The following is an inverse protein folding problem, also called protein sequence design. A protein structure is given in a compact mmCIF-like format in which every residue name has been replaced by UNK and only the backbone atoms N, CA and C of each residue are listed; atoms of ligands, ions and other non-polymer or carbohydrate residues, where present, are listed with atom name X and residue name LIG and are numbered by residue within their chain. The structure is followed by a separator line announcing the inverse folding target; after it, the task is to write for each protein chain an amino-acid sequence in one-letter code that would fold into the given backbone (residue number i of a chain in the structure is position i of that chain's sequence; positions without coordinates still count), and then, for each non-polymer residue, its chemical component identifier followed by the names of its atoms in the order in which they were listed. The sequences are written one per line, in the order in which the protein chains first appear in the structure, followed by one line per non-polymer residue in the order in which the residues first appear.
data_IF_039214562445
#
_entry.id   IF_039214562445
#
_cell.length_a   1.000
_cell.length_b   1.000
_cell.length_c   1.000
_cell.angle_alpha   90.00
_cell.angle_beta   90.00
_cell.angle_gamma   90.00
#
_symmetry.space_group_name_H-M   'P 1'
#
loop_
_entity.id
_entity.type
_entity.pdbx_description
1 polymer ?
#
# COMPACT_ATOMS: atom_id res chain seq x y z
N UNK A 1 -32.39 -20.42 -32.21
CA UNK A 1 -31.02 -20.65 -32.03
C UNK A 1 -29.90 -19.76 -32.75
N UNK A 2 -30.08 -18.91 -33.68
CA UNK A 2 -29.35 -18.15 -34.60
C UNK A 2 -29.53 -16.71 -34.43
N UNK A 3 -29.96 -16.30 -33.01
CA UNK A 3 -29.47 -15.02 -32.31
C UNK A 3 -28.28 -15.08 -31.29
N UNK A 4 -28.73 -15.89 -30.58
CA UNK A 4 -27.78 -15.77 -29.25
C UNK A 4 -25.91 -15.89 -30.05
N UNK A 5 -25.47 -16.69 -31.52
CA UNK A 5 -24.57 -16.85 -31.60
C UNK A 5 -23.36 -15.49 -32.54
N UNK A 6 -24.16 -14.12 -32.24
CA UNK A 6 -24.28 -12.55 -32.87
C UNK A 6 -23.50 -11.99 -31.96
N UNK A 7 -24.34 -12.16 -30.72
CA UNK A 7 -24.15 -11.31 -29.28
C UNK A 7 -22.37 -11.71 -28.41
N UNK A 8 -22.34 -13.53 -28.72
CA UNK A 8 -21.24 -14.00 -28.76
C UNK A 8 -19.40 -13.21 -29.43
N UNK A 9 -19.80 -12.93 -30.26
CA UNK A 9 -18.86 -12.49 -31.50
C UNK A 9 -18.29 -11.25 -31.46
N UNK A 10 -19.79 -10.24 -30.83
CA UNK A 10 -19.28 -8.74 -30.81
C UNK A 10 -18.46 -8.52 -29.39
N UNK A 11 -18.28 -9.53 -28.64
CA UNK A 11 -17.87 -9.19 -27.56
C UNK A 11 -15.78 -9.65 -27.08
N UNK A 12 -16.06 -10.21 -28.36
CA UNK A 12 -14.34 -11.27 -28.44
C UNK A 12 -13.55 -9.94 -28.98
N UNK A 13 -13.93 -8.96 -29.56
CA UNK A 13 -13.17 -7.93 -30.35
C UNK A 13 -13.12 -6.83 -29.77
N UNK A 14 -13.78 -6.81 -28.63
CA UNK A 14 -12.92 -5.64 -27.43
C UNK A 14 -11.96 -6.17 -26.24
N UNK A 15 -11.54 -7.08 -26.44
CA UNK A 15 -10.80 -7.28 -25.38
C UNK A 15 -8.68 -8.01 -25.64
N UNK A 16 -8.44 -7.16 -27.28
CA UNK A 16 -7.33 -7.06 -27.90
C UNK A 16 -6.86 -6.34 -28.18
N UNK A 17 -6.80 -4.76 -27.59
CA UNK A 17 -6.16 -3.93 -28.04
C UNK A 17 -5.64 -3.20 -26.75
N UNK A 18 -5.41 -2.87 -25.74
CA UNK A 18 -4.37 -1.79 -25.24
C UNK A 18 -3.28 -1.75 -24.19
N UNK A 19 -2.92 -3.64 -24.25
CA UNK A 19 -1.77 -3.74 -23.40
C UNK A 19 -0.27 -3.34 -24.04
N UNK A 20 -0.35 -2.94 -25.03
CA UNK A 20 1.00 -3.50 -26.31
C UNK A 20 1.43 -1.65 -26.28
N UNK A 21 0.83 -0.81 -26.25
CA UNK A 21 1.33 1.07 -26.87
C UNK A 21 2.27 1.53 -25.80
N UNK A 22 1.66 1.47 -24.37
CA UNK A 22 2.06 1.84 -23.23
C UNK A 22 4.08 1.71 -23.03
N UNK A 23 4.20 0.30 -23.37
CA UNK A 23 5.62 0.20 -22.86
C UNK A 23 6.78 0.40 -24.19
N UNK A 24 5.89 0.98 -25.27
CA UNK A 24 6.99 1.15 -26.29
C UNK A 24 7.52 3.12 -26.46
N UNK A 25 6.63 3.34 -25.32
CA UNK A 25 6.77 4.66 -25.41
C UNK A 25 7.79 5.62 -24.28
N UNK A 26 7.58 4.89 -23.04
CA UNK A 26 8.34 5.19 -21.65
C UNK A 26 10.06 4.55 -21.65
N UNK A 27 10.21 3.75 -23.05
CA UNK A 27 11.86 3.55 -23.42
C UNK A 27 12.23 4.67 -24.22
N UNK A 28 13.19 5.25 -22.80
CA UNK A 28 14.08 5.76 -22.95
C UNK A 28 13.84 6.88 -22.83
N UNK A 29 12.84 7.70 -22.06
CA UNK A 29 12.93 9.04 -21.34
C UNK A 29 13.57 8.59 -20.15
N UNK A 30 14.14 10.01 -19.20
CA UNK A 30 14.46 10.08 -18.36
C UNK A 30 13.55 10.92 -17.06
N UNK A 31 13.32 10.22 -16.63
CA UNK A 31 12.19 10.23 -15.59
C UNK A 31 12.56 11.08 -14.07
N UNK A 32 11.94 12.58 -14.23
CA UNK A 32 12.22 13.48 -12.35
C UNK A 32 11.35 12.45 -11.69
N UNK A 33 11.82 12.89 -10.26
CA UNK A 33 11.29 12.18 -9.09
C UNK A 33 9.89 12.45 -9.42
N UNK A 34 9.34 13.75 -9.45
CA UNK A 34 7.77 13.82 -9.47
C UNK A 34 7.03 12.85 -10.09
N UNK A 35 7.59 12.65 -11.56
CA UNK A 35 7.01 11.68 -12.57
C UNK A 35 7.01 10.48 -12.03
N UNK A 36 8.10 9.94 -11.15
CA UNK A 36 8.36 8.47 -10.94
C UNK A 36 7.16 8.25 -10.03
N UNK A 37 6.61 9.50 -9.16
CA UNK A 37 5.47 9.36 -7.94
C UNK A 37 4.78 9.42 -8.18
N UNK A 38 4.35 9.89 -9.64
CA UNK A 38 2.78 10.19 -9.90
C UNK A 38 2.39 9.47 -10.53
N UNK A 39 3.00 8.63 -10.89
CA UNK A 39 3.04 7.27 -12.14
C UNK A 39 2.59 6.39 -11.13
N UNK A 40 3.41 6.39 -9.71
CA UNK A 40 3.50 5.03 -8.83
C UNK A 40 2.05 5.45 -8.23
N UNK A 41 1.60 6.48 -7.52
CA UNK A 41 0.45 6.50 -7.26
C UNK A 41 -0.90 6.30 -8.15
N UNK A 42 -0.68 5.98 -9.57
CA UNK A 42 -1.92 6.06 -10.29
C UNK A 42 -1.30 4.35 -10.48
N UNK A 43 -0.39 3.49 -10.49
CA UNK A 43 -0.22 2.27 -10.42
C UNK A 43 0.35 1.02 -9.93
N UNK A 44 0.71 1.69 -8.97
CA UNK A 44 1.25 0.52 -7.45
C UNK A 44 0.17 -0.30 -7.03
N UNK A 45 0.17 -1.30 -7.01
CA UNK A 45 -0.95 -2.43 -6.43
C UNK A 45 -0.88 -2.34 -4.90
N UNK A 46 -0.12 -1.34 -4.24
CA UNK A 46 -0.40 -1.01 -2.84
C UNK A 46 -2.03 0.08 -2.57
N UNK A 47 -1.32 0.81 -3.56
CA UNK A 47 -2.14 2.11 -3.74
C UNK A 47 -3.72 1.60 -4.29
N UNK A 48 -3.82 0.63 -5.36
CA UNK A 48 -5.06 0.03 -5.71
C UNK A 48 -5.74 -0.85 -5.18
N UNK A 49 -4.93 -1.71 -4.06
CA UNK A 49 -6.03 -2.10 -2.89
C UNK A 49 -6.41 -1.74 -2.14
N UNK A 50 -5.68 -0.33 -1.75
CA UNK A 50 -6.39 0.76 -0.57
C UNK A 50 -7.75 1.42 -1.60
N UNK A 51 -7.22 1.24 -2.60
CA UNK A 51 -8.97 2.09 -3.28
C UNK A 51 -9.81 1.27 -3.76
N UNK A 52 -9.36 -0.32 -3.91
CA UNK A 52 -10.78 -1.50 -3.79
C UNK A 52 -11.49 -1.63 -2.31
N UNK A 53 -10.52 -1.14 -1.08
CA UNK A 53 -10.62 -0.97 0.16
C UNK A 53 -11.89 0.06 0.26
N UNK A 54 -11.13 0.89 -0.09
CA UNK A 54 -12.44 2.57 -0.15
C UNK A 54 -14.16 1.90 -1.26
N UNK A 55 -13.81 1.61 -1.78
CA UNK A 55 -14.94 1.08 -3.07
C UNK A 55 -16.09 -0.24 -2.39
N UNK A 56 -15.34 -0.95 -1.07
CA UNK A 56 -15.64 -1.92 -0.54
C UNK A 56 -16.87 -0.87 0.14
N UNK A 57 -16.56 0.15 1.47
CA UNK A 57 -16.70 0.59 2.33
C UNK A 57 -17.45 1.68 1.96
N UNK A 58 -17.82 2.13 0.77
CA UNK A 58 -18.74 2.65 -0.50
C UNK A 58 -20.13 1.72 -0.20
N UNK A 59 -19.88 0.42 -0.47
CA UNK A 59 -20.87 -0.76 -0.90
C UNK A 59 -21.63 -0.70 0.07
N UNK A 60 -20.76 -1.16 1.62
CA UNK A 60 -20.99 -1.37 3.16
C UNK A 60 -21.82 -0.72 3.35
N UNK A 61 -21.64 1.01 3.17
CA UNK A 61 -22.23 2.06 3.26
C UNK A 61 -23.77 2.46 2.63
N UNK A 62 -23.62 1.96 1.08
CA UNK A 62 -24.95 1.57 0.79
C UNK A 62 -25.53 0.76 0.94
N UNK A 63 -25.29 -0.16 1.37
CA UNK A 63 -26.01 -1.41 2.17
C UNK A 63 -26.79 -1.32 3.41
N UNK A 64 -26.11 -0.44 4.34
CA UNK A 64 -26.33 -0.08 5.80
C UNK A 64 -27.67 1.31 5.30
N UNK A 65 -27.47 1.71 4.22
CA UNK A 65 -28.42 2.79 3.90
C UNK A 65 -30.14 2.10 3.41
N UNK A 66 -29.37 0.61 2.64
CA UNK A 66 -30.90 0.59 2.10
C UNK A 66 -31.05 -0.34 3.16
N UNK A 67 -30.68 -0.96 3.94
CA UNK A 67 -30.91 -1.83 4.76
C UNK A 67 -32.60 -1.23 5.74
N UNK A 68 -32.99 -0.05 5.72
CA UNK A 68 -34.04 0.11 5.72
C UNK A 68 -35.35 0.05 4.98
N UNK A 69 -34.68 -0.13 3.63
CA UNK A 69 -35.99 -0.78 2.95
C UNK A 69 -36.70 -2.05 3.28
N UNK A 70 -38.07 -2.74 2.32
CA UNK A 70 -38.51 -3.82 2.32
C UNK A 70 -37.77 -4.91 1.39
N UNK A 71 -37.35 -6.29 2.45
CA UNK A 71 -36.91 -7.17 1.45
C UNK A 71 -38.11 -7.94 1.08
N UNK A 72 -37.81 -8.56 0.18
CA UNK A 72 -39.03 -9.16 -0.51
C UNK A 72 -38.18 -10.58 -0.90
N UNK A 73 -38.89 -11.48 -0.62
CA UNK A 73 -38.30 -13.03 -0.96
C UNK A 73 -39.86 -13.73 -1.68
N UNK A 74 -39.11 -14.39 -2.44
CA UNK A 74 -40.18 -15.92 -3.34
C UNK A 74 -39.41 -17.25 -2.48
N UNK A 75 -40.60 -17.84 -1.99
CA UNK A 75 -39.90 -19.74 -1.70
C UNK A 75 -41.17 -20.41 -2.53
N UNK A 76 -40.73 -21.63 -2.58
CA UNK A 76 -41.19 -22.62 -3.28
C UNK A 76 -40.54 -24.27 -2.80
N UNK A 77 -41.45 -24.76 -2.15
CA UNK A 77 -41.05 -25.91 -1.72
C UNK A 77 -42.15 -27.54 -2.11
N UNK A 78 -41.48 -28.31 -2.16
CA UNK A 78 -41.69 -29.76 -2.57
C UNK A 78 -41.38 -30.80 -1.19
N UNK A 79 -42.34 -30.85 -0.60
CA UNK A 79 -42.17 -31.91 0.69
C UNK A 79 -42.84 -33.41 -0.07
N UNK A 80 -41.96 -34.67 -0.14
CA UNK A 80 -42.62 -35.73 0.21
C UNK A 80 -42.51 -36.98 1.12
N UNK A 81 -43.41 -37.18 1.81
CA UNK A 81 -43.18 -37.94 2.81
C UNK A 81 -44.02 -39.47 3.07
N UNK A 82 -43.16 -40.27 3.48
CA UNK A 82 -43.67 -41.92 3.46
C UNK A 82 -43.73 -42.27 4.52
N UNK A 83 -44.70 -43.25 5.01
CA UNK A 83 -44.71 -43.91 6.12
C UNK A 83 -46.16 -43.42 6.51
N UNK A 84 -45.96 -44.24 8.04
CA UNK A 84 -47.81 -44.27 9.27
C UNK A 84 -48.04 -42.57 9.33
N UNK A 85 -48.98 -41.99 8.90
CA UNK A 85 -49.17 -40.92 8.89
C UNK A 85 -50.54 -40.50 10.07
N UNK A 86 -50.92 -39.76 10.75
CA UNK A 86 -52.32 -39.44 10.97
C UNK A 86 -53.09 -38.15 10.18
N UNK A 87 -53.99 -39.35 9.71
CA UNK A 87 -55.12 -39.31 8.97
C UNK A 87 -56.52 -37.98 9.22
N UNK A 88 -56.92 -37.30 8.34
CA UNK A 88 -58.24 -36.63 8.65
C UNK A 88 -59.08 -36.50 9.71
N UNK A 89 -59.28 -38.73 9.71
CA UNK A 89 -60.11 -38.71 10.66
C UNK A 89 -59.59 -39.55 11.52
N UNK A 90 -58.63 -39.02 12.43
CA UNK A 90 -57.69 -39.60 13.53
C UNK A 90 -57.28 -40.89 13.48
N UNK A 91 -57.11 -41.30 12.71
CA UNK A 91 -56.26 -42.78 12.78
C UNK A 91 -55.42 -42.84 12.27
N UNK A 92 -53.89 -43.70 12.57
CA UNK A 92 -52.82 -43.59 11.64
C UNK A 92 -53.03 -44.60 10.45
N UNK A 93 -52.91 -43.98 9.44
CA UNK A 93 -52.32 -45.11 8.36
C UNK A 93 -51.54 -44.98 7.95
N UNK A 94 -50.90 -46.04 6.84
CA UNK A 94 -49.40 -45.80 5.74
C UNK A 94 -49.80 -44.76 4.73
N UNK A 95 -49.56 -44.00 4.52
CA UNK A 95 -49.95 -42.69 3.45
C UNK A 95 -48.26 -42.21 3.03
N UNK A 96 -48.50 -42.08 2.09
CA UNK A 96 -47.60 -40.63 0.87
C UNK A 96 -48.18 -39.65 0.89
N UNK A 97 -47.60 -38.84 1.17
CA UNK A 97 -48.35 -37.57 0.81
C UNK A 97 -47.34 -36.47 0.29
N UNK A 98 -47.68 -35.59 -0.75
CA UNK A 98 -46.84 -34.72 -1.48
C UNK A 98 -47.69 -33.60 -0.92
N UNK A 99 -46.71 -32.23 -0.60
CA UNK A 99 -46.91 -30.96 -0.11
C UNK A 99 -45.81 -29.75 -0.95
N UNK A 100 -46.85 -29.33 -1.91
CA UNK A 100 -46.01 -28.18 -2.49
C UNK A 100 -46.75 -26.88 -1.95
N UNK A 101 -45.60 -25.86 -1.53
CA UNK A 101 -46.14 -24.80 -1.50
C UNK A 101 -45.41 -23.75 -1.90
N UNK A 102 -46.08 -22.52 -2.15
CA UNK A 102 -45.46 -21.29 -2.94
C UNK A 102 -45.67 -20.40 -1.95
N UNK A 103 -44.77 -19.53 -1.84
CA UNK A 103 -44.49 -18.14 -1.23
C UNK A 103 -43.57 -16.89 -1.87
N UNK A 104 -44.47 -15.42 -1.79
CA UNK A 104 -43.91 -14.38 -1.46
C UNK A 104 -44.25 -13.32 -0.17
N UNK A 105 -43.14 -13.21 0.41
CA UNK A 105 -42.89 -12.65 1.75
C UNK A 105 -42.44 -11.34 1.33
N UNK A 106 -42.23 -10.03 2.37
CA UNK A 106 -41.49 -8.72 2.19
C UNK A 106 -42.01 -8.72 3.92
N UNK A 107 -40.70 -8.01 4.40
CA UNK A 107 -40.41 -7.75 5.96
C UNK A 107 -39.35 -6.50 5.52
N UNK A 108 -40.36 -5.46 6.56
CA UNK A 108 -39.68 -4.44 6.71
C UNK A 108 -39.39 -3.80 8.16
N UNK A 109 -38.68 -3.56 8.45
CA UNK A 109 -38.10 -3.17 9.68
C UNK A 109 -38.30 -1.31 10.37
N UNK A 110 -39.18 -1.42 10.92
CA UNK A 110 -39.62 0.00 11.02
C UNK A 110 -38.97 0.56 12.00
N UNK A 111 -38.65 -0.19 13.04
CA UNK A 111 -37.61 0.09 14.33
C UNK A 111 -37.12 -0.59 14.66
N UNK A 112 -35.66 -0.69 14.86
CA UNK A 112 -34.65 -1.42 15.53
C UNK A 112 -33.87 -0.98 16.38
N UNK A 113 -34.51 0.20 17.32
CA UNK A 113 -33.76 0.64 18.56
C UNK A 113 -32.45 1.56 18.33
N UNK A 114 -32.86 2.24 17.07
CA UNK A 114 -31.89 2.93 16.80
C UNK A 114 -30.78 2.55 15.83
N UNK A 115 -30.69 0.82 15.47
CA UNK A 115 -29.73 0.48 14.92
C UNK A 115 -29.30 0.65 13.78
N UNK A 116 -30.67 0.71 12.61
CA UNK A 116 -30.38 1.11 11.18
C UNK A 116 -29.58 2.91 11.29
N UNK A 117 -30.04 3.14 12.17
CA UNK A 117 -29.19 5.37 12.00
C UNK A 117 -27.60 4.86 12.36
N UNK A 118 -27.49 3.96 13.51
CA UNK A 118 -26.39 4.04 13.74
C UNK A 118 -25.40 3.01 12.82
N UNK A 119 -26.06 2.58 12.06
CA UNK A 119 -25.30 1.18 10.98
C UNK A 119 -25.04 2.11 9.92
N UNK A 120 -26.04 3.02 9.66
CA UNK A 120 -25.04 4.21 8.58
C UNK A 120 -24.55 4.75 9.25
N UNK A 121 -24.32 5.71 10.35
CA UNK A 121 -23.33 6.34 10.68
C UNK A 121 -21.71 5.84 10.68
N UNK A 122 -21.96 4.25 11.47
CA UNK A 122 -20.55 3.71 11.33
C UNK A 122 -19.94 3.17 9.90
N UNK A 123 -21.02 2.94 8.92
CA UNK A 123 -20.49 2.61 7.23
C UNK A 123 -20.22 4.24 7.31
N UNK A 124 -20.51 5.23 7.71
CA UNK A 124 -19.65 7.07 6.88
C UNK A 124 -18.27 6.97 7.64
N UNK A 125 -18.55 6.41 8.69
CA UNK A 125 -17.09 6.53 9.77
C UNK A 125 -15.98 6.13 9.33
N UNK A 126 -16.73 4.64 8.65
CA UNK A 126 -15.90 3.47 8.25
C UNK A 126 -15.44 4.05 6.70
N UNK A 127 -15.48 4.86 5.71
CA UNK A 127 -15.58 5.17 4.35
C UNK A 127 -14.59 6.19 4.73
N UNK A 128 -14.90 7.26 5.80
CA UNK A 128 -13.58 7.98 6.16
C UNK A 128 -12.19 7.59 6.47
N UNK A 129 -12.35 6.63 7.54
CA UNK A 129 -11.58 6.30 7.70
C UNK A 129 -10.26 5.66 6.21
N UNK A 130 -11.05 4.36 5.84
CA UNK A 130 -10.61 4.28 4.29
C UNK A 130 -10.18 5.32 3.42
N UNK A 131 -10.82 6.38 3.90
CA UNK A 131 -10.21 7.75 3.07
C UNK A 131 -8.87 7.67 3.38
N UNK A 132 -8.52 8.33 5.12
CA UNK A 132 -7.26 8.30 5.35
C UNK A 132 -6.46 6.83 5.08
N UNK A 133 -6.88 6.08 5.42
CA UNK A 133 -6.01 4.81 4.72
C UNK A 133 -5.20 4.79 3.63
N UNK A 134 -6.07 4.89 2.28
CA UNK A 134 -5.79 5.61 1.49
C UNK A 134 -4.47 6.71 0.72
N UNK A 135 -5.06 7.52 1.99
CA UNK A 135 -3.77 8.68 1.59
C UNK A 135 -2.73 8.21 2.46
N UNK A 136 -2.64 7.36 3.19
CA UNK A 136 -1.49 7.19 3.93
C UNK A 136 -0.73 5.90 3.18
N UNK A 137 -1.59 5.43 2.76
CA UNK A 137 -0.78 3.90 1.59
C UNK A 137 0.08 5.14 0.50
N UNK A 138 -0.52 6.07 0.00
CA UNK A 138 -0.45 6.93 -1.10
C UNK A 138 1.21 7.89 -0.08
N UNK A 139 1.16 8.43 0.66
CA UNK A 139 2.17 8.55 1.09
C UNK A 139 3.21 7.85 1.30
N UNK A 140 3.38 6.81 2.17
CA UNK A 140 4.21 5.70 2.30
C UNK A 140 4.53 5.17 0.97
N UNK A 141 4.05 5.43 -0.36
CA UNK A 141 4.61 5.22 -1.60
C UNK A 141 5.26 6.26 -2.34
N UNK A 142 5.23 7.78 -1.57
CA UNK A 142 6.26 8.31 -2.24
C UNK A 142 6.86 8.69 -1.18
N UNK A 143 7.10 8.21 -0.29
CA UNK A 143 8.35 8.25 0.30
C UNK A 143 9.18 6.75 -0.04
N UNK A 144 8.59 6.03 0.03
CA UNK A 144 9.03 4.81 -1.05
C UNK A 144 10.22 4.60 -2.19
N UNK A 145 9.51 5.64 -3.12
CA UNK A 145 9.94 6.00 -4.37
C UNK A 145 10.89 6.69 -4.34
N UNK A 146 10.71 7.81 -3.73
CA UNK A 146 12.18 9.03 -3.24
C UNK A 146 12.87 8.56 -2.71
N UNK A 147 12.68 7.19 -1.83
CA UNK A 147 14.14 6.81 -1.44
C UNK A 147 14.99 5.84 -2.63
N UNK A 148 14.06 5.13 -2.96
CA UNK A 148 14.64 4.24 -3.86
C UNK A 148 14.98 4.89 -5.66
N UNK A 149 14.44 6.01 -5.63
CA UNK A 149 14.77 7.37 -6.94
C UNK A 149 16.44 7.71 -6.38
N UNK A 150 16.61 8.27 -4.84
CA UNK A 150 17.97 8.69 -4.42
C UNK A 150 19.06 7.67 -3.84
N UNK A 151 18.73 6.37 -4.34
CA UNK A 151 19.60 5.26 -4.13
C UNK A 151 19.75 5.20 -5.29
N UNK A 152 19.06 5.25 -6.61
CA UNK A 152 19.21 5.24 -8.19
C UNK A 152 20.59 6.07 -8.20
N UNK A 153 20.09 7.15 -8.00
CA UNK A 153 21.00 8.57 -8.02
C UNK A 153 22.70 8.35 -7.40
N UNK A 154 22.62 7.61 -6.08
CA UNK A 154 23.75 7.66 -5.41
C UNK A 154 24.28 6.53 -6.28
N UNK A 155 23.71 5.38 -6.66
CA UNK A 155 24.72 4.29 -7.20
C UNK A 155 24.93 4.86 -8.69
N UNK A 156 24.91 6.04 -9.36
CA UNK A 156 25.15 6.34 -10.71
C UNK A 156 26.54 7.22 -10.63
N UNK A 157 26.42 7.73 -8.93
CA UNK A 157 27.97 8.74 -9.24
C UNK A 157 28.77 7.45 -8.28
N UNK A 158 28.57 6.71 -7.80
CA UNK A 158 30.00 5.54 -7.64
C UNK A 158 30.09 4.73 -8.72
N UNK A 159 29.31 4.61 -10.21
CA UNK A 159 29.84 4.53 -11.00
C UNK A 159 30.59 5.38 -11.93
N UNK A 160 30.67 6.42 -11.80
CA UNK A 160 31.15 7.46 -12.05
C UNK A 160 32.57 7.38 -11.30
N UNK A 161 32.47 7.38 -10.36
CA UNK A 161 34.15 7.52 -9.64
C UNK A 161 34.62 6.09 -9.89
N UNK A 162 34.17 5.29 -10.32
CA UNK A 162 35.12 3.81 -10.22
C UNK A 162 35.27 4.11 -11.47
N UNK A 163 34.77 4.70 -12.96
CA UNK A 163 35.19 4.83 -14.23
C UNK A 163 36.52 5.75 -13.86
N UNK A 164 36.40 7.17 -13.13
CA UNK A 164 37.94 8.02 -12.94
C UNK A 164 38.51 7.15 -12.37
N UNK A 165 38.50 5.84 -11.49
CA UNK A 165 39.59 5.07 -10.81
C UNK A 165 39.77 4.60 -11.97
N UNK A 166 39.58 3.76 -13.08
CA UNK A 166 39.59 2.85 -13.71
C UNK A 166 40.62 3.65 -15.15
N UNK A 167 40.71 5.24 -15.20
CA UNK A 167 40.97 5.55 -15.86
C UNK A 167 42.38 6.32 -15.40
N UNK A 168 42.56 6.39 -14.74
CA UNK A 168 43.92 6.84 -13.60
C UNK A 168 44.59 5.59 -13.72
N UNK A 169 43.98 4.28 -12.82
CA UNK A 169 44.62 3.26 -13.32
C UNK A 169 45.27 2.89 -14.52
N UNK A 170 44.35 2.97 -15.46
CA UNK A 170 44.96 2.70 -16.86
C UNK A 170 46.04 3.99 -17.20
N UNK A 171 46.06 4.77 -16.89
CA UNK A 171 47.08 5.92 -17.51
C UNK A 171 48.45 5.49 -16.97
N UNK A 172 48.35 4.77 -15.23
CA UNK A 172 49.61 4.58 -14.90
C UNK A 172 50.09 3.18 -15.37
N UNK A 173 49.54 1.83 -15.64
CA UNK A 173 49.84 0.81 -16.20
C UNK A 173 50.71 1.32 -17.65
N UNK A 174 49.97 2.44 -18.69
CA UNK A 174 50.54 2.65 -19.72
C UNK A 174 51.58 3.51 -19.45
N UNK A 175 52.09 4.32 -18.50
CA UNK A 175 53.57 4.71 -17.88
C UNK A 175 54.51 3.82 -17.36
N UNK A 176 54.06 3.15 -16.47
CA UNK A 176 55.21 2.26 -16.19
C UNK A 176 55.26 1.45 -17.49
N UNK A 177 54.94 0.55 -18.09
CA UNK A 177 55.23 -0.08 -19.93
C UNK A 177 56.42 0.89 -20.29
N UNK A 178 56.12 1.94 -20.57
CA UNK A 178 56.75 2.98 -21.24
C UNK A 178 58.11 3.01 -20.55
N UNK A 179 58.02 3.19 -18.94
CA UNK A 179 59.82 3.21 -18.45
C UNK A 179 60.03 1.73 -18.22
N UNK A 180 59.11 0.67 -18.41
CA UNK A 180 59.73 -0.50 -18.29
C UNK A 180 60.55 -0.90 -19.68
N UNK A 181 60.08 -0.53 -20.86
CA UNK A 181 60.66 0.05 -22.06
C UNK A 181 61.59 0.58 -22.08
N UNK A 182 61.81 1.22 -21.53
CA UNK A 182 62.82 2.49 -21.21
C UNK A 182 64.35 2.41 -20.28
N UNK A 183 63.63 1.20 -19.39
CA UNK A 183 64.59 0.60 -18.22
C UNK A 183 64.33 0.79 -17.34
N UNK A 184 63.50 1.71 -17.09
CA UNK A 184 63.52 2.61 -15.83
C UNK A 184 62.18 2.28 -14.77
N UNK A 185 61.41 0.91 -14.91
CA UNK A 185 60.48 0.48 -13.73
C UNK A 185 60.57 -1.15 -14.53
N UNK A 186 60.67 -1.73 -13.18
CA UNK A 186 60.59 -3.22 -13.57
C UNK A 186 59.32 -3.91 -13.95
N UNK A 187 59.63 -5.20 -14.33
CA UNK A 187 58.48 -5.79 -14.27
C UNK A 187 57.36 -6.17 -13.66
N UNK A 188 57.77 -6.53 -12.30
CA UNK A 188 57.32 -6.42 -11.03
C UNK A 188 56.01 -5.34 -11.04
N UNK A 189 56.66 -3.76 -11.31
CA UNK A 189 56.00 -3.06 -10.92
C UNK A 189 55.00 -2.51 -11.71
N UNK A 190 55.22 -3.08 -13.13
CA UNK A 190 54.26 -3.18 -14.26
C UNK A 190 52.81 -4.55 -13.38
N UNK A 191 53.28 -5.47 -13.19
CA UNK A 191 52.29 -6.55 -12.82
C UNK A 191 51.94 -6.05 -11.94
N UNK A 192 52.03 -5.63 -10.68
CA UNK A 192 51.78 -5.16 -9.48
C UNK A 192 50.47 -4.05 -10.32
N UNK A 193 50.69 -3.19 -10.94
CA UNK A 193 49.64 -1.94 -11.58
C UNK A 193 48.44 -2.57 -12.33
N UNK A 194 49.03 -3.27 -12.85
CA UNK A 194 48.00 -4.29 -13.70
C UNK A 194 47.17 -4.94 -12.73
N UNK A 195 47.53 -5.42 -11.54
CA UNK A 195 46.88 -6.15 -10.52
C UNK A 195 45.46 -5.03 -9.87
N UNK A 196 46.34 -3.59 -10.04
CA UNK A 196 45.48 -2.66 -9.12
C UNK A 196 44.31 -2.30 -9.84
N UNK A 197 44.61 -2.11 -11.55
CA UNK A 197 43.89 -1.84 -12.13
C UNK A 197 42.57 -3.11 -12.62
N UNK A 198 42.88 -4.41 -12.72
CA UNK A 198 42.04 -5.52 -12.49
C UNK A 198 40.98 -4.98 -11.37
N UNK A 199 41.83 -4.92 -10.56
CA UNK A 199 40.96 -4.85 -8.75
C UNK A 199 39.89 -3.53 -9.15
N UNK A 200 39.87 -2.38 -9.62
CA UNK A 200 39.03 -1.61 -10.05
C UNK A 200 38.13 -1.59 -10.95
N UNK A 201 38.51 -2.61 -12.11
CA UNK A 201 37.21 -3.29 -13.26
C UNK A 201 36.60 -4.05 -12.13
N UNK A 202 37.06 -4.55 -11.19
CA UNK A 202 35.81 -5.60 -10.74
C UNK A 202 35.02 -4.52 -9.68
N UNK A 203 35.56 -3.62 -8.92
CA UNK A 203 34.83 -2.24 -8.18
C UNK A 203 33.72 -2.15 -9.40
N UNK A 204 34.13 -1.67 -10.69
CA UNK A 204 33.44 -0.91 -11.07
C UNK A 204 32.12 -2.14 -12.16
N UNK A 205 32.45 -3.28 -11.82
CA UNK A 205 31.40 -4.09 -12.19
C UNK A 205 30.41 -4.71 -11.28
N UNK A 206 30.85 -4.29 -9.85
CA UNK A 206 30.34 -4.27 -8.43
C UNK A 206 29.06 -3.17 -8.38
N UNK A 207 29.56 -1.98 -8.47
CA UNK A 207 29.37 -0.13 -8.92
C UNK A 207 27.79 -0.62 -10.21
N UNK A 208 28.67 -1.18 -11.38
CA UNK A 208 27.22 -1.31 -12.28
C UNK A 208 26.19 -2.13 -11.94
N UNK A 209 26.28 -3.59 -11.21
CA UNK A 209 25.75 -4.50 -10.43
C UNK A 209 24.77 -3.44 -9.47
N UNK A 210 25.41 -2.80 -8.19
CA UNK A 210 24.48 -1.89 -7.00
C UNK A 210 23.29 -1.25 -8.20
N UNK A 211 23.98 -0.30 -8.87
CA UNK A 211 23.02 0.28 -9.67
C UNK A 211 21.69 -0.57 -10.88
N UNK A 212 22.06 -1.60 -11.28
CA UNK A 212 21.27 -2.41 -12.18
C UNK A 212 20.29 -2.46 -11.06
N UNK A 213 20.38 -3.20 -9.75
CA UNK A 213 19.85 -3.93 -8.74
C UNK A 213 18.49 -2.24 -8.27
N UNK A 214 19.50 -1.42 -8.36
CA UNK A 214 18.89 -0.40 -7.60
C UNK A 214 17.62 0.59 -8.53
N UNK A 215 18.13 0.67 -10.11
CA UNK A 215 16.77 0.66 -11.17
C UNK A 215 16.12 -0.54 -10.66
N UNK A 216 16.17 -2.08 -10.83
CA UNK A 216 15.06 -2.61 -10.68
C UNK A 216 14.31 -2.33 -10.03
N UNK A 217 14.90 -2.17 -8.27
CA UNK A 217 13.73 -2.11 -6.88
C UNK A 217 13.04 -0.60 -7.43
N UNK A 218 13.54 0.40 -7.78
CA UNK A 218 12.70 1.44 -8.73
C UNK A 218 11.56 1.79 -9.61
N UNK A 219 11.84 0.56 -10.99
CA UNK A 219 10.95 0.10 -11.48
C UNK A 219 10.26 -0.38 -11.08
N UNK A 220 10.07 -1.56 -10.08
CA UNK A 220 9.07 -2.19 -9.45
C UNK A 220 8.24 -1.92 -8.41
N UNK A 221 8.35 -0.82 -7.57
CA UNK A 221 7.46 0.85 -7.15
C UNK A 221 6.73 0.99 -8.17
N UNK A 222 7.26 1.06 -9.29
CA UNK A 222 6.51 2.02 -10.72
C UNK A 222 5.66 1.02 -11.43
N UNK A 223 5.81 -0.31 -10.55
CA UNK A 223 4.88 -1.41 -11.51
C UNK A 223 5.58 -1.68 -13.26
N UNK A 224 6.68 -1.09 -13.54
CA UNK A 224 7.36 -1.15 -14.68
C UNK A 224 7.34 -2.65 -15.35
N UNK A 225 6.79 -3.03 -16.54
CA UNK A 225 7.24 -4.56 -17.12
C UNK A 225 8.99 -4.70 -16.66
N UNK A 226 9.60 -3.59 -17.23
CA UNK A 226 10.96 -4.18 -17.00
C UNK A 226 11.86 -2.73 -16.71
N UNK A 227 12.83 -3.27 -16.39
CA UNK A 227 13.77 -2.03 -15.91
C UNK A 227 14.70 -1.32 -17.32
N UNK A 228 14.75 -2.27 -18.40
CA UNK A 228 15.26 -2.23 -20.01
C UNK A 228 14.89 -0.47 -20.22
N UNK A 229 16.01 0.29 -20.21
CA UNK A 229 15.52 1.32 -21.18
C UNK A 229 15.36 2.83 -20.35
N UNK A 230 15.42 2.27 -18.70
CA UNK A 230 14.62 3.22 -17.66
C UNK A 230 16.07 4.06 -16.94
N UNK A 231 15.88 5.10 -17.27
CA UNK A 231 16.81 5.99 -16.35
C UNK A 231 16.20 7.60 -15.49
N UNK A 232 16.81 8.03 -15.11
CA UNK A 232 16.48 8.89 -14.36
C UNK A 232 17.03 10.83 -14.43
N UNK A 233 16.67 11.57 -14.24
CA UNK A 233 16.94 12.94 -14.50
C UNK A 233 17.97 12.66 -13.43
N UNK A 234 19.21 13.29 -13.41
CA UNK A 234 20.27 13.86 -12.55
C UNK A 234 20.03 14.84 -12.11
N UNK A 235 19.66 15.23 -10.68
CA UNK A 235 19.53 17.32 -10.49
C UNK A 235 21.50 17.74 -10.65
N UNK A 236 21.10 18.81 -11.17
CA UNK A 236 22.55 19.53 -11.36
C UNK A 236 23.07 19.93 -9.76
N UNK A 237 24.19 19.49 -9.45
CA UNK A 237 25.30 19.24 -8.68
C UNK A 237 25.27 20.77 -8.31
N UNK A 238 24.35 21.33 -7.09
CA UNK A 238 24.03 22.62 -6.85
C UNK A 238 25.01 22.42 -5.14
N UNK A 239 25.04 23.46 -5.23
CA UNK A 239 25.62 23.42 -3.47
C UNK A 239 24.27 22.84 -2.55
N UNK A 240 24.48 21.85 -2.06
CA UNK A 240 23.85 21.39 -0.90
C UNK A 240 24.49 22.42 0.29
N UNK A 241 23.24 23.47 0.88
CA UNK A 241 23.57 24.21 2.50
C UNK A 241 22.69 23.62 2.93
N UNK A 242 23.58 23.46 4.03
CA UNK A 242 22.43 23.05 5.35
C UNK A 242 21.50 23.97 5.84
N UNK A 243 20.56 23.67 5.35
CA UNK A 243 19.61 25.00 6.41
C UNK A 243 19.42 24.40 8.03
N UNK A 244 18.69 25.70 8.63
CA UNK A 244 18.32 25.32 9.80
C UNK A 244 16.81 24.38 9.79
N UNK A 245 17.08 23.89 10.50
CA UNK A 245 15.77 22.61 10.83
C UNK A 245 15.18 22.90 12.13
N UNK A 246 13.76 22.93 11.93
CA UNK A 246 12.86 23.42 12.98
C UNK A 246 12.92 21.82 14.14
N UNK A 247 12.01 22.20 15.49
CA UNK A 247 12.62 21.11 16.40
C UNK A 247 11.54 20.19 16.08
N UNK A 248 11.73 19.00 16.75
CA UNK A 248 10.82 17.92 16.40
C UNK A 248 9.48 18.08 17.17
N UNK A 249 9.50 18.86 18.06
CA UNK A 249 7.92 19.25 19.04
C UNK A 249 7.51 20.17 18.17
N UNK A 250 7.90 21.44 16.85
CA UNK A 250 7.83 22.21 16.00
C UNK A 250 6.73 21.06 14.91
N UNK A 251 7.64 20.52 14.73
CA UNK A 251 7.03 19.51 13.18
C UNK A 251 6.03 18.53 13.52
N UNK A 252 6.05 18.34 15.14
CA UNK A 252 5.01 17.25 15.21
C UNK A 252 3.92 18.00 15.96
N UNK A 253 3.45 19.21 16.35
CA UNK A 253 2.36 20.03 16.38
C UNK A 253 1.91 19.99 15.41
N UNK A 254 2.83 20.28 14.21
CA UNK A 254 1.93 20.50 12.73
C UNK A 254 1.26 18.91 11.95
N UNK A 255 2.34 18.13 12.06
CA UNK A 255 2.26 16.92 11.75
C UNK A 255 1.01 16.06 12.29
N UNK A 256 0.71 16.01 13.90
CA UNK A 256 -0.46 15.59 14.49
C UNK A 256 -1.96 15.88 13.95
N UNK A 257 -2.08 17.20 13.15
CA UNK A 257 -3.18 17.34 12.64
C UNK A 257 -3.55 16.57 11.35
N UNK A 258 -2.28 16.93 10.50
CA UNK A 258 -2.69 16.98 8.98
C UNK A 258 -2.34 14.80 8.60
N UNK A 259 -1.47 14.69 9.21
CA UNK A 259 -1.44 13.21 9.15
C UNK A 259 -2.03 11.89 8.89
N UNK A 260 -2.88 11.39 7.92
CA UNK A 260 -3.58 10.18 8.07
C UNK A 260 -3.87 9.62 8.81
N UNK A 261 -2.61 8.93 9.22
CA UNK A 261 -2.50 7.48 9.88
C UNK A 261 -2.77 7.98 11.45
N UNK A 262 -3.00 9.39 11.77
CA UNK A 262 -3.64 9.71 13.08
C UNK A 262 -4.73 9.92 13.14
N UNK A 263 -5.36 10.54 11.72
CA UNK A 263 -6.68 10.71 11.48
C UNK A 263 -7.73 9.47 11.27
N UNK A 264 -7.47 8.63 10.48
CA UNK A 264 -7.61 7.34 10.55
C UNK A 264 -7.98 6.94 11.78
N UNK A 265 -7.10 6.87 13.03
CA UNK A 265 -7.61 6.39 14.07
C UNK A 265 -8.39 6.83 15.06
N UNK A 266 -8.34 8.60 15.12
CA UNK A 266 -9.23 9.81 15.72
C UNK A 266 -10.97 8.93 15.30
N UNK A 267 -11.02 8.64 13.65
CA UNK A 267 -12.06 8.31 13.23
C UNK A 267 -12.65 7.03 13.80
N UNK A 268 -11.83 5.88 13.78
CA UNK A 268 -11.87 4.58 14.49
C UNK A 268 -12.09 4.85 15.97
N UNK A 269 -11.61 6.07 16.51
CA UNK A 269 -12.31 6.29 17.89
C UNK A 269 -13.64 6.39 17.93
N UNK A 270 -14.24 7.46 16.93
CA UNK A 270 -15.56 7.70 16.62
C UNK A 270 -16.34 6.79 16.25
N UNK A 271 -16.01 5.71 15.66
CA UNK A 271 -16.32 4.52 15.41
C UNK A 271 -16.90 3.34 16.77
N UNK A 272 -15.78 3.82 17.02
CA UNK A 272 -15.70 2.90 18.55
C UNK A 272 -17.05 3.54 19.47
N UNK A 273 -17.24 4.50 19.77
CA UNK A 273 -18.11 5.75 20.30
C UNK A 273 -19.79 5.54 19.37
N UNK A 274 -19.54 5.19 18.70
CA UNK A 274 -20.97 4.63 18.05
C UNK A 274 -21.36 3.14 17.64
N UNK A 275 -19.84 2.27 17.93
CA UNK A 275 -20.44 1.04 18.43
C UNK A 275 -20.99 0.90 19.37
N UNK A 276 -20.94 1.68 20.52
CA UNK A 276 -21.62 1.66 22.15
C UNK A 276 -22.68 1.95 21.91
N UNK A 277 -23.56 3.23 20.92
CA UNK A 277 -24.44 3.14 20.99
C UNK A 277 -25.30 1.91 20.58
N UNK A 278 -24.85 1.76 18.88
CA UNK A 278 -25.52 0.55 18.69
C UNK A 278 -25.28 -0.86 19.91
N UNK A 279 -25.01 -1.27 20.28
CA UNK A 279 -24.99 -2.67 21.63
C UNK A 279 -26.04 -1.57 22.38
N UNK A 280 -26.12 -0.34 22.70
CA UNK A 280 -27.17 -0.03 23.85
C UNK A 280 -28.63 0.11 22.93
N UNK A 281 -28.74 0.23 21.51
CA UNK A 281 -29.73 -0.08 20.62
C UNK A 281 -30.25 -1.67 21.19
N UNK A 282 -29.58 -3.02 21.61
CA UNK A 282 -30.18 -3.88 22.09
C UNK A 282 -30.85 -3.87 23.22
N UNK A 283 -30.82 -2.64 23.87
CA UNK A 283 -31.98 -2.91 25.14
C UNK A 283 -33.27 -2.27 24.85
N UNK A 284 -33.35 -1.93 23.38
CA UNK A 284 -35.00 -1.00 22.98
C UNK A 284 -35.78 -2.00 22.55
N UNK A 285 -37.37 -2.05 22.33
CA UNK A 285 -37.60 -2.53 21.11
C UNK A 285 -37.36 -2.56 19.74
N UNK A 286 -37.86 -3.33 19.25
CA UNK A 286 -37.60 -3.51 18.00
C UNK A 286 -39.24 -3.89 17.32
N UNK A 287 -39.47 -2.98 16.24
CA UNK A 287 -40.99 -2.96 15.63
C UNK A 287 -40.49 -3.39 14.36
N UNK A 288 -41.69 -4.32 13.77
CA UNK A 288 -41.22 -4.85 11.97
C UNK A 288 -42.73 -5.02 11.27
N UNK A 289 -42.48 -4.69 10.40
CA UNK A 289 -43.84 -5.26 9.58
C UNK A 289 -43.65 -6.20 8.69
N UNK A 290 -44.52 -7.22 8.47
CA UNK A 290 -44.52 -7.99 7.62
C UNK A 290 -45.52 -8.35 6.58
N UNK A 291 -45.41 -8.84 5.26
CA UNK A 291 -46.57 -9.06 4.82
C UNK A 291 -46.60 -10.38 3.58
N UNK A 292 -47.27 -11.15 3.64
CA UNK A 292 -47.14 -12.16 2.00
C UNK A 292 -48.32 -12.86 1.57
N UNK A 293 -47.63 -13.59 0.47
CA UNK A 293 -48.94 -14.11 -0.32
C UNK A 293 -48.09 -15.54 -0.31
N UNK A 294 -49.52 -16.86 -0.05
CA UNK A 294 -49.12 -17.69 0.13
C UNK A 294 -49.89 -19.16 -0.60
N UNK A 295 -50.01 -20.43 -0.97
CA UNK A 295 -50.65 -20.96 -1.29
C UNK A 295 -50.00 -22.52 -1.53
N UNK A 296 -50.74 -23.56 -1.18
CA UNK A 296 -50.12 -24.80 -1.41
C UNK A 296 -51.31 -25.73 -2.26
N UNK A 297 -50.63 -27.00 -2.23
CA UNK A 297 -51.36 -27.96 -3.08
C UNK A 297 -50.81 -28.97 -2.17
N UNK A 298 -51.71 -30.15 -1.78
CA UNK A 298 -51.60 -31.32 -1.17
C UNK A 298 -51.95 -32.47 -1.62
N UNK A 299 -51.74 -33.76 -1.41
CA UNK A 299 -51.81 -34.78 -1.78
C UNK A 299 -51.57 -35.92 -1.10
N UNK A 300 -52.53 -37.20 -1.03
CA UNK A 300 -52.28 -38.18 -0.10
C UNK A 300 -52.63 -39.27 -0.77
N UNK A 301 -51.97 -40.19 -0.14
CA UNK A 301 -52.42 -41.86 -1.42
C UNK A 301 -53.30 -42.27 -0.93
N UNK A 302 -54.33 -42.74 -1.42
CA UNK A 302 -55.65 -43.50 -1.25
C UNK A 302 -56.49 -42.58 -0.95
N UNK A 303 -56.54 -41.43 -0.79
CA UNK A 303 -57.78 -40.04 -0.87
C UNK A 303 -57.73 -39.31 -2.18
N UNK A 304 -58.89 -39.36 -2.69
CA UNK A 304 -59.49 -38.52 -3.47
C UNK A 304 -59.03 -36.98 -3.54
N UNK A 305 -57.80 -36.36 -3.77
CA UNK A 305 -57.78 -34.79 -4.06
C UNK A 305 -58.32 -33.95 -4.88
N UNK A 306 -58.21 -32.64 -5.12
CA UNK A 306 -58.74 -31.52 -6.02
C UNK A 306 -57.38 -31.78 -6.89
N UNK A 307 -57.97 -31.00 -8.27
CA UNK A 307 -56.88 -30.45 -9.19
C UNK A 307 -55.43 -29.60 -8.69
N UNK A 308 -54.68 -29.71 -9.22
CA UNK A 308 -53.14 -29.09 -8.83
C UNK A 308 -53.60 -27.37 -8.77
N UNK A 309 -54.23 -26.65 -9.70
CA UNK A 309 -54.65 -25.74 -9.86
C UNK A 309 -55.75 -25.15 -9.28
N UNK A 310 -56.61 -26.15 -8.94
CA UNK A 310 -57.89 -25.91 -8.17
C UNK A 310 -57.90 -25.76 -6.90
N UNK A 311 -56.85 -26.33 -6.04
CA UNK A 311 -55.74 -26.38 -4.65
C UNK A 311 -55.05 -25.01 -4.77
N UNK A 312 -54.82 -24.47 -5.61
CA UNK A 312 -53.87 -23.06 -5.86
C UNK A 312 -54.53 -22.23 -5.45
N UNK A 313 -55.88 -22.42 -6.64
CA UNK A 313 -56.87 -20.91 -6.02
C UNK A 313 -57.50 -21.21 -4.53
N UNK A 314 -57.60 -22.42 -4.24
CA UNK A 314 -58.77 -22.24 -3.02
C UNK A 314 -57.73 -22.24 -1.92
N UNK A 315 -56.43 -22.39 -2.18
CA UNK A 315 -55.77 -22.40 -0.68
C UNK A 315 -54.88 -20.97 -0.43
N UNK A 316 -55.77 -20.11 -1.64
CA UNK A 316 -54.54 -18.86 -2.23
C UNK A 316 -55.00 -17.99 -0.06
N UNK A 317 -53.60 -17.32 0.18
CA UNK A 317 -53.93 -16.58 1.31
C UNK A 317 -53.02 -15.66 1.38
N UNK A 318 -53.48 -14.55 2.06
CA UNK A 318 -52.40 -13.29 2.53
C UNK A 318 -52.62 -13.24 4.04
N UNK A 319 -51.53 -11.94 4.27
CA UNK A 319 -51.36 -11.67 5.48
C UNK A 319 -50.82 -10.35 5.39
N UNK A 320 -50.89 -10.21 6.58
CA UNK A 320 -50.08 -8.46 6.55
C UNK A 320 -50.31 -8.61 8.27
N UNK A 321 -49.01 -8.47 8.87
CA UNK A 321 -48.94 -8.49 10.29
C UNK A 321 -47.65 -7.80 10.77
N UNK A 322 -47.62 -6.75 12.21
CA UNK A 322 -46.95 -5.99 13.24
C UNK A 322 -46.43 -6.85 14.20
N UNK A 323 -45.35 -6.76 14.16
CA UNK A 323 -44.53 -7.71 14.88
C UNK A 323 -43.52 -6.48 16.14
N UNK A 324 -44.08 -6.47 17.37
CA UNK A 324 -43.32 -5.97 18.49
C UNK A 324 -42.58 -6.62 19.37
N UNK A 325 -41.49 -6.55 19.00
CA UNK A 325 -40.33 -7.88 20.01
C UNK A 325 -39.81 -6.19 21.18
N UNK A 326 -40.07 -7.11 22.93
CA UNK A 326 -39.33 -6.12 23.48
C UNK A 326 -38.28 -6.96 24.46
N UNK A 327 -37.53 -6.95 24.68
CA UNK A 327 -36.14 -7.44 25.37
C UNK A 327 -36.41 -6.60 26.73
N UNK A 328 -36.92 -8.10 27.66
CA UNK A 328 -37.24 -7.51 29.12
C UNK A 328 -35.98 -8.20 30.07
N UNK A 329 -35.34 -9.37 30.01
CA UNK A 329 -34.56 -9.80 29.75
C UNK A 329 -33.27 -10.94 29.51
N UNK A 330 -32.04 -10.60 29.39
CA UNK A 330 -31.19 -11.04 28.14
C UNK A 330 -30.06 -12.24 28.81
N UNK A 331 -30.13 -12.18 29.55
CA UNK A 331 -29.40 -13.27 31.07
C UNK A 331 -28.45 -12.18 30.73
N UNK A 332 -28.08 -11.31 30.90
CA UNK A 332 -26.81 -10.00 31.23
C UNK A 332 -25.98 -9.61 29.76
N UNK A 333 -26.59 -10.67 28.46
CA UNK A 333 -25.86 -10.77 27.44
C UNK A 333 -25.58 -9.50 26.98
N UNK A 334 -27.03 -8.52 26.76
CA UNK A 334 -26.55 -7.33 26.02
C UNK A 334 -25.94 -6.02 27.15
N UNK A 335 -25.66 -6.57 28.57
CA UNK A 335 -24.77 -5.38 29.09
C UNK A 335 -23.48 -6.14 29.32
N UNK A 336 -23.31 -7.15 28.93
CA UNK A 336 -22.08 -7.72 28.60
C UNK A 336 -21.39 -6.91 27.13
N UNK A 337 -22.45 -6.82 25.87
CA UNK A 337 -22.20 -6.13 24.65
C UNK A 337 -21.49 -5.05 24.73
N UNK A 338 -22.96 -4.28 25.90
CA UNK A 338 -21.67 -3.03 26.19
C UNK A 338 -20.61 -2.51 26.74
N UNK A 339 -20.54 -3.57 27.74
CA UNK A 339 -19.18 -3.57 28.52
C UNK A 339 -18.25 -3.82 27.62
N UNK A 340 -18.06 -4.53 26.96
CA UNK A 340 -17.12 -4.94 25.91
C UNK A 340 -16.65 -4.25 24.67
N UNK A 341 -18.32 -3.14 24.31
CA UNK A 341 -17.66 -1.86 23.33
C UNK A 341 -17.02 -0.94 24.10
N UNK A 342 -16.97 -0.89 25.21
CA UNK A 342 -16.61 0.07 26.00
C UNK A 342 -15.38 -0.18 26.25
N UNK A 343 -14.96 -1.69 26.44
CA UNK A 343 -13.43 -1.46 26.28
C UNK A 343 -12.55 -1.64 25.39
N UNK A 344 -13.27 -2.24 24.39
CA UNK A 344 -12.59 -2.06 22.69
C UNK A 344 -12.85 -0.48 21.99
N UNK A 345 -13.72 0.24 22.76
CA UNK A 345 -13.60 1.75 23.06
C UNK A 345 -12.24 2.29 24.03
N UNK A 346 -11.72 1.85 24.87
CA UNK A 346 -10.87 1.74 25.84
C UNK A 346 -9.65 1.58 24.68
N UNK A 347 -9.30 0.76 24.08
CA UNK A 347 -8.41 -0.30 23.79
C UNK A 347 -7.92 0.78 22.19
N UNK A 348 -8.95 1.06 21.99
CA UNK A 348 -8.72 1.50 20.59
C UNK A 348 -8.01 3.25 21.08
N UNK A 349 -8.76 4.06 21.98
CA UNK A 349 -8.06 4.86 22.65
C UNK A 349 -6.29 5.17 22.38
N UNK A 350 -6.19 3.83 23.33
CA UNK A 350 -4.50 3.72 23.85
C UNK A 350 -3.99 3.51 22.16
N UNK A 351 -4.65 2.75 21.27
CA UNK A 351 -3.66 2.96 20.16
C UNK A 351 -3.84 3.85 19.62
N UNK A 352 -4.62 4.87 19.28
CA UNK A 352 -4.43 6.53 18.80
C UNK A 352 -2.98 6.79 19.58
N UNK A 353 -3.02 6.53 21.24
CA UNK A 353 -2.04 7.28 21.59
C UNK A 353 -0.43 6.52 21.27
N UNK A 354 -1.10 5.62 20.86
CA UNK A 354 0.52 4.40 20.46
C UNK A 354 0.46 4.83 19.24
N UNK A 355 0.03 5.16 18.15
CA UNK A 355 0.21 6.06 16.76
C UNK A 355 0.75 7.32 16.74
N UNK A 356 -0.07 8.04 17.89
CA UNK A 356 0.86 9.45 18.28
C UNK A 356 1.96 9.69 18.62
N UNK A 357 2.51 8.70 19.69
CA UNK A 357 4.04 8.23 20.10
C UNK A 357 5.11 7.70 18.75
N UNK A 358 4.15 7.22 17.93
CA UNK A 358 5.03 6.35 17.13
C UNK A 358 5.32 7.10 15.89
N UNK A 359 4.56 8.24 15.54
CA UNK A 359 4.85 9.46 14.88
C UNK A 359 5.93 10.39 15.38
N UNK A 360 5.39 10.67 16.92
CA UNK A 360 6.42 11.63 17.33
C UNK A 360 7.84 10.97 17.13
N UNK A 361 8.35 9.93 17.32
CA UNK A 361 9.59 8.79 17.55
C UNK A 361 9.86 9.04 15.70
N UNK A 362 9.27 8.74 14.89
CA UNK A 362 9.48 8.87 13.89
C UNK A 362 10.06 10.19 13.53
N UNK A 363 9.49 11.04 13.19
CA UNK A 363 9.52 12.74 14.08
C UNK A 363 11.21 13.26 14.20
N UNK A 364 11.47 12.40 15.33
CA UNK A 364 12.15 12.61 16.38
C UNK A 364 14.30 11.88 15.31
N UNK A 365 13.50 10.96 15.01
CA UNK A 365 14.43 9.81 13.83
C UNK A 365 14.84 10.85 12.89
N UNK A 366 13.95 11.27 12.08
CA UNK A 366 13.91 11.73 10.76
C UNK A 366 14.93 13.19 11.19
N UNK A 367 14.72 14.12 12.45
CA UNK A 367 15.58 14.98 12.59
C UNK A 367 17.15 14.74 12.77
N UNK A 368 16.78 13.44 14.06
CA UNK A 368 18.40 13.60 14.03
C UNK A 368 19.30 13.15 13.30
N UNK A 369 18.51 12.16 11.88
CA UNK A 369 19.65 11.38 10.97
C UNK A 369 19.26 13.05 9.96
N UNK A 370 18.88 13.68 9.76
CA UNK A 370 19.02 15.28 8.91
C UNK A 370 20.15 15.81 9.78
N UNK A 371 20.37 16.02 11.08
CA UNK A 371 21.50 16.53 12.01
C UNK A 371 22.53 15.57 11.78
N UNK A 372 22.57 14.57 11.95
CA UNK A 372 23.84 13.73 11.48
C UNK A 372 24.34 13.98 9.65
N UNK A 373 23.46 13.99 9.05
CA UNK A 373 23.72 13.87 7.37
C UNK A 373 24.32 15.20 7.25
N UNK A 374 23.52 16.48 7.84
CA UNK A 374 24.58 17.57 7.44
C UNK A 374 25.83 17.63 8.21
N UNK A 375 25.99 17.20 9.33
CA UNK A 375 27.22 17.04 9.75
C UNK A 375 28.71 16.68 9.04
N UNK A 376 28.01 15.62 8.52
CA UNK A 376 28.51 14.69 8.08
C UNK A 376 28.68 15.03 6.29
N UNK A 377 28.17 15.57 5.78
CA UNK A 377 28.35 16.42 4.30
C UNK A 377 29.26 17.32 4.70
N UNK A 378 29.09 18.39 5.48
CA UNK A 378 30.15 18.87 6.03
C UNK A 378 31.93 18.67 6.09
N UNK A 379 31.87 17.56 7.19
CA UNK A 379 32.87 16.93 7.27
C UNK A 379 33.56 16.09 6.25
N UNK A 380 32.63 15.39 5.46
CA UNK A 380 33.22 14.72 3.76
C UNK A 380 33.34 15.96 2.80
N UNK A 381 33.09 17.33 2.47
CA UNK A 381 33.27 17.89 1.57
C UNK A 381 34.69 18.62 1.89
N UNK A 382 35.06 18.95 3.23
CA UNK A 382 36.54 19.24 3.61
C UNK A 382 37.68 18.19 3.30
N UNK A 383 36.81 16.98 4.48
CA UNK A 383 38.01 15.66 4.10
C UNK A 383 38.39 15.57 2.07
N UNK A 384 37.06 15.56 1.73
CA UNK A 384 37.23 15.48 0.05
C UNK A 384 38.65 16.36 -0.62
N UNK A 385 37.96 17.68 0.26
CA UNK A 385 39.06 19.25 -0.33
C UNK A 385 40.89 18.56 0.03
N UNK A 386 40.83 17.80 1.07
CA UNK A 386 42.15 18.06 1.57
C UNK A 386 43.06 16.88 1.04
N UNK A 387 42.13 15.96 0.89
CA UNK A 387 42.63 14.62 -0.04
C UNK A 387 42.83 14.80 -1.41
N UNK A 388 41.99 15.32 -2.20
CA UNK A 388 42.39 15.83 -3.44
C UNK A 388 43.22 17.14 -3.72
N UNK A 389 43.61 17.81 -2.82
CA UNK A 389 44.75 18.31 -2.79
C UNK A 389 46.37 17.58 -2.56
N UNK A 390 46.36 16.78 -1.19
CA UNK A 390 47.14 15.88 -0.68
C UNK A 390 47.52 14.57 -2.53
N UNK A 391 46.36 14.13 -2.90
CA UNK A 391 46.72 13.25 -4.42
C UNK A 391 47.14 14.13 -5.15
N UNK A 392 47.18 15.46 -5.65
CA UNK A 392 47.66 16.18 -6.70
C UNK A 392 48.76 16.07 -6.49
N UNK A 393 49.17 17.07 -5.50
CA UNK A 393 50.76 17.17 -4.63
C UNK A 393 51.45 15.83 -4.93
N UNK A 394 50.92 15.13 -4.74
CA UNK A 394 51.28 13.43 -4.66
C UNK A 394 51.90 12.55 -6.26
N UNK A 395 50.67 13.00 -7.09
CA UNK A 395 50.63 12.97 -8.04
C UNK A 395 52.11 13.45 -9.01
N UNK A 396 51.89 14.72 -8.07
CA UNK A 396 53.28 15.65 -9.19
C UNK A 396 54.40 15.38 -8.48
N UNK A 397 54.69 14.64 -7.40
CA UNK A 397 55.99 14.37 -7.03
C UNK A 397 56.18 13.01 -7.43
N UNK A 398 55.22 11.81 -7.63
CA UNK A 398 55.61 10.86 -8.43
C UNK A 398 55.74 11.07 -9.98
N UNK A 399 55.53 11.87 -10.85
CA UNK A 399 55.38 12.14 -12.01
C UNK A 399 57.01 12.69 -11.98
N UNK A 400 58.02 13.46 -11.39
CA UNK A 400 58.99 13.57 -11.35
C UNK A 400 59.94 12.88 -10.75
N UNK A 401 59.34 11.57 -10.25
CA UNK A 401 60.60 10.62 -9.67
C UNK A 401 60.85 10.89 -8.35
N UNK A 402 60.04 11.74 -7.75
CA UNK A 402 60.09 12.02 -6.16
C UNK A 402 59.17 11.57 -5.21
N UNK A 403 58.21 10.95 -5.85
CA UNK A 403 57.68 9.53 -4.85
C UNK A 403 57.30 8.19 -5.63
N UNK A 404 57.62 7.73 -4.27
CA UNK A 404 57.13 5.78 -4.99
C UNK A 404 56.12 5.10 -5.54
N UNK A 405 56.06 4.59 -5.80
CA UNK A 405 54.32 4.19 -6.92
C UNK A 405 53.48 3.80 -5.45
N UNK A 406 53.87 3.61 -4.43
CA UNK A 406 53.03 2.80 -3.24
C UNK A 406 52.91 4.15 -2.60
N UNK A 407 53.37 5.21 -2.24
CA UNK A 407 52.94 6.29 -2.00
C UNK A 407 51.91 6.87 -2.62
N UNK A 408 51.84 6.99 -4.35
CA UNK A 408 51.30 7.54 -5.32
C UNK A 408 49.33 6.82 -4.91
N UNK A 409 49.54 5.75 -4.57
CA UNK A 409 48.34 4.70 -4.62
C UNK A 409 47.51 4.48 -3.19
N UNK A 410 48.42 4.87 -2.82
CA UNK A 410 48.13 5.43 -0.84
C UNK A 410 46.76 6.65 -0.64
N UNK A 411 47.58 7.66 -1.30
CA UNK A 411 47.17 8.93 -1.57
C UNK A 411 45.93 8.54 -2.74
N UNK A 412 46.23 8.18 -3.68
CA UNK A 412 44.89 8.02 -4.68
C UNK A 412 43.78 6.88 -3.59
N UNK A 413 44.18 6.18 -3.36
CA UNK A 413 42.94 5.20 -2.35
C UNK A 413 42.27 6.11 -1.16
N UNK A 414 42.82 7.60 -0.61
CA UNK A 414 42.49 8.02 0.25
C UNK A 414 41.22 9.01 -0.61
N UNK A 415 41.90 9.57 -1.52
CA UNK A 415 41.08 10.11 -2.30
C UNK A 415 39.81 10.00 -2.98
N UNK A 416 39.88 8.72 -3.53
CA UNK A 416 39.15 8.01 -3.97
C UNK A 416 37.87 7.87 -2.74
N UNK A 417 38.25 6.83 -1.77
CA UNK A 417 37.54 7.18 -0.71
C UNK A 417 36.98 8.14 -0.05
N UNK A 418 37.35 9.80 0.05
CA UNK A 418 37.12 10.38 0.67
C UNK A 418 35.54 11.05 -0.70
N UNK A 419 35.90 11.27 -2.25
CA UNK A 419 34.63 11.22 -3.07
C UNK A 419 33.87 10.35 -2.53
N UNK A 420 33.86 8.95 -2.62
CA UNK A 420 32.36 8.25 -2.22
C UNK A 420 32.31 8.34 -1.32
N UNK A 421 32.84 8.70 -0.15
CA UNK A 421 32.07 9.18 1.12
C UNK A 421 31.48 10.45 1.41
N UNK A 422 31.81 11.41 0.67
CA UNK A 422 31.31 12.40 -0.47
C UNK A 422 29.88 12.59 -0.84
N UNK A 423 29.88 11.69 -2.21
CA UNK A 423 28.48 11.70 -2.62
C UNK A 423 27.83 10.47 -1.96
N UNK A 424 28.04 9.58 -1.23
CA UNK A 424 26.76 9.24 0.46
C UNK A 424 26.43 10.33 1.41
N UNK A 425 27.38 11.30 1.48
CA UNK A 425 26.61 11.88 2.62
C UNK A 425 26.06 12.81 2.09
N UNK A 426 26.18 12.90 0.65
CA UNK A 426 25.21 14.12 -0.01
C UNK A 426 23.92 13.91 -0.32
N UNK A 427 24.15 12.64 -0.95
CA UNK A 427 22.72 11.65 -1.13
C UNK A 427 21.78 11.40 0.22
N UNK A 428 22.22 11.18 1.00
CA UNK A 428 21.96 10.59 2.64
C UNK A 428 21.22 12.62 3.20
N UNK A 429 21.82 13.39 2.99
CA UNK A 429 21.68 14.33 3.79
C UNK A 429 20.29 15.26 2.31
N UNK A 430 20.45 15.20 1.27
CA UNK A 430 19.25 15.11 -0.10
C UNK A 430 17.92 14.44 0.84
N UNK A 431 17.92 13.44 0.81
CA UNK A 431 16.84 12.43 1.13
C UNK A 431 16.28 12.45 2.93
N UNK A 432 17.20 12.83 3.87
CA UNK A 432 16.33 13.07 4.75
C UNK A 432 16.23 14.36 5.46
N UNK A 433 17.19 15.67 4.40
CA UNK A 433 16.47 16.75 4.73
C UNK A 433 15.02 17.09 4.20
N UNK A 434 14.60 16.07 3.08
CA UNK A 434 13.37 16.33 2.07
C UNK A 434 12.52 15.18 2.84
N UNK A 435 12.80 14.45 3.48
CA UNK A 435 11.90 13.50 4.16
C UNK A 435 11.15 14.21 5.76
N UNK A 436 11.80 14.99 6.15
CA UNK A 436 11.81 15.94 7.51
C UNK A 436 10.78 17.20 6.95
N UNK A 437 10.80 18.03 5.76
CA UNK A 437 10.26 18.52 4.86
C UNK A 437 8.48 18.35 4.61
N UNK A 438 8.67 16.50 4.73
CA UNK A 438 7.53 16.11 4.24
C UNK A 438 6.91 15.64 5.22
N UNK A 439 7.56 15.19 6.84
CA UNK A 439 6.32 15.30 7.62
C UNK A 439 5.79 17.08 8.04
N UNK A 440 6.14 18.29 7.45
CA UNK A 440 5.79 19.44 7.87
C UNK A 440 4.16 19.34 6.94
N UNK A 441 4.77 18.32 5.81
CA UNK A 441 2.98 18.57 4.58
C UNK A 441 4.14 18.91 3.71
N UNK A 442 5.17 19.21 3.22
CA UNK A 442 5.74 20.19 2.13
C UNK A 442 5.44 18.36 0.83
N UNK A 443 6.04 18.84 -0.44
CA UNK A 443 5.76 17.89 -1.13
C UNK A 443 7.74 17.52 -1.66
N UNK A 444 7.87 16.05 -1.55
CA UNK A 444 9.30 15.77 -1.68
C UNK A 444 9.75 15.90 -3.17
N UNK A 445 10.86 17.18 -3.60
CA UNK A 445 11.26 17.43 -4.56
C UNK A 445 12.77 17.53 -4.46
N UNK A 446 13.40 16.69 -5.56
CA UNK A 446 15.24 16.82 -5.07
C UNK A 446 15.19 17.97 -6.60
#
# INVERSE_FOLDING_TARGET
MKKLAFVLAAAAALLGGSAGLDGQELAGRKWTLGECIDYALEHNLTVRQSENALEQKEIELNTAQNAALPQVYGSASENLSFGRGLTADNTYENTNTTSSSFSLGAQLPVFQGFKLRNNIILGEVSLKSATADLEKARDDIRVNVAQAYAQVLYNYEIVDVAKNQIDIDSQQVARLEDMRANGKASGAEVSAQKATLAQSQLTLTQAEGNLAIAVLELTQLLELPSPEGFAVVRPEAGSLEPKPLLTPEEIYAGAVQVRPAVKSQELMLDYMDTNIALAKGSFLPTLSLSGGLGTNYYTSSGRSSDTFFNQLSNNFSQYVGLSLSIPIFSAFSTRNEVRLARLNRSTQELQLESTKKSLYKEIQQAYYNAVNASAKLLSSESAMESALDAFTLMQAKYENGKAGITEFNESKSRYLSAESDLVKARYEYLLTSRLLDFYKGEDIVF
#
